data_IF_474499208413
#
_entry.id   IF_474499208413
#
_cell.length_a   1.000
_cell.length_b   1.000
_cell.length_c   1.000
_cell.angle_alpha   90.00
_cell.angle_beta   90.00
_cell.angle_gamma   90.00
#
_symmetry.space_group_name_H-M   'P 1'
#
loop_
_entity.id
_entity.type
_entity.pdbx_description
1 polymer ?
#
# COMPACT_ATOMS: atom_id res chain seq x y z
N UNK A 1 -0.85 56.05 39.83
CA UNK A 1 -1.42 55.22 38.76
C UNK A 1 -1.27 55.90 37.98
N UNK A 2 -0.82 55.69 36.92
CA UNK A 2 -0.89 56.70 35.68
C UNK A 2 -1.61 55.55 34.68
N UNK A 3 -3.00 56.12 34.62
CA UNK A 3 -3.66 55.42 32.94
C UNK A 3 -3.28 55.64 31.69
N UNK A 4 -3.02 54.53 31.08
CA UNK A 4 -2.19 54.74 29.75
C UNK A 4 -3.82 54.79 28.87
N UNK A 5 -4.35 56.13 28.53
CA UNK A 5 -5.11 56.26 27.28
C UNK A 5 -4.93 55.34 26.24
N UNK A 6 -5.71 54.13 26.19
CA UNK A 6 -6.37 53.19 24.53
C UNK A 6 -6.65 54.49 23.77
N UNK A 7 -5.83 54.43 23.05
CA UNK A 7 -5.75 55.21 22.10
C UNK A 7 -5.92 54.14 20.91
N UNK A 8 -7.10 54.19 20.38
CA UNK A 8 -7.58 52.81 19.46
C UNK A 8 -6.75 53.78 18.04
N UNK A 9 -5.66 53.17 17.80
CA UNK A 9 -4.59 53.25 16.57
C UNK A 9 -5.05 52.42 15.67
N UNK A 10 -5.89 53.13 14.67
CA UNK A 10 -5.94 52.13 12.97
C UNK A 10 -4.74 51.39 12.70
N UNK A 11 -3.90 51.74 13.16
CA UNK A 11 -2.80 50.99 12.14
C UNK A 11 -2.52 50.00 13.05
N UNK A 12 -2.44 48.68 12.65
CA UNK A 12 -1.76 47.19 13.22
C UNK A 12 -1.04 47.44 14.07
N UNK A 13 -0.90 46.75 15.31
CA UNK A 13 0.22 47.00 16.58
C UNK A 13 1.30 45.88 15.80
N UNK A 14 2.37 46.99 15.83
CA UNK A 14 3.84 46.15 15.59
C UNK A 14 3.81 44.94 16.33
N UNK A 15 4.13 43.61 15.74
CA UNK A 15 4.79 42.65 16.77
C UNK A 15 5.65 42.85 16.96
N UNK A 16 5.85 42.32 18.28
CA UNK A 16 6.92 42.29 19.10
C UNK A 16 7.90 41.37 18.70
N UNK A 17 8.68 41.18 17.74
CA UNK A 17 9.86 40.78 17.36
C UNK A 17 10.49 40.09 18.25
N UNK A 18 9.88 38.43 18.28
CA UNK A 18 10.73 37.60 18.80
C UNK A 18 11.86 36.46 17.99
N UNK A 19 12.94 37.15 18.57
CA UNK A 19 14.23 36.42 18.22
C UNK A 19 14.15 34.99 17.40
N UNK A 20 14.17 34.05 16.96
CA UNK A 20 13.75 32.93 16.11
C UNK A 20 14.82 32.48 16.86
N UNK A 21 14.37 31.59 17.08
CA UNK A 21 15.35 30.31 18.63
C UNK A 21 16.45 29.45 17.68
N UNK A 22 15.99 29.35 16.86
CA UNK A 22 16.78 28.43 15.20
C UNK A 22 17.55 29.53 14.04
N UNK A 23 18.75 29.31 14.37
CA UNK A 23 19.48 29.73 13.48
C UNK A 23 19.17 29.25 11.47
N UNK A 24 19.75 30.26 10.73
CA UNK A 24 19.45 30.03 9.36
C UNK A 24 20.43 28.89 8.91
N UNK A 25 21.66 28.67 9.76
CA UNK A 25 22.89 27.51 9.54
C UNK A 25 22.09 26.41 9.76
N UNK A 26 20.96 26.89 10.96
CA UNK A 26 20.10 25.00 11.42
C UNK A 26 19.05 24.53 10.62
N UNK A 27 18.36 25.42 10.10
CA UNK A 27 17.68 25.09 8.54
C UNK A 27 17.89 24.41 7.93
N UNK A 28 19.56 25.05 7.11
CA UNK A 28 20.24 24.74 5.87
C UNK A 28 20.48 23.08 5.97
N UNK A 29 20.99 23.12 7.09
CA UNK A 29 21.45 21.48 7.72
C UNK A 29 20.65 20.98 7.74
N UNK A 30 19.53 21.16 8.48
CA UNK A 30 18.12 20.12 8.46
C UNK A 30 17.89 19.79 7.04
N UNK A 31 18.03 20.43 6.32
CA UNK A 31 17.27 20.73 5.13
C UNK A 31 18.21 19.75 4.16
N UNK A 32 19.19 19.70 3.91
CA UNK A 32 20.71 19.08 3.61
C UNK A 32 20.49 17.65 4.06
N UNK A 33 20.26 17.47 5.41
CA UNK A 33 20.63 16.38 5.89
C UNK A 33 19.29 15.66 5.58
N UNK A 34 18.25 15.96 5.49
CA UNK A 34 16.92 15.33 5.03
C UNK A 34 16.60 14.45 3.87
N UNK A 35 16.98 15.85 2.72
CA UNK A 35 17.20 15.34 1.35
C UNK A 35 17.95 14.33 0.86
N UNK A 36 18.99 13.86 1.95
CA UNK A 36 19.93 12.93 2.19
C UNK A 36 19.91 11.70 2.13
N UNK A 37 19.31 11.64 3.76
CA UNK A 37 18.92 11.04 4.76
C UNK A 37 17.17 10.75 5.02
N UNK A 38 16.60 9.91 3.64
CA UNK A 38 15.09 10.41 3.86
C UNK A 38 14.34 9.53 4.63
N UNK A 39 14.94 8.53 5.11
CA UNK A 39 14.34 7.47 5.99
C UNK A 39 14.85 7.82 7.39
N UNK A 40 15.23 8.63 7.82
CA UNK A 40 16.01 8.89 9.12
C UNK A 40 14.82 9.51 10.00
N UNK A 41 14.59 9.45 11.04
CA UNK A 41 13.49 9.55 12.28
C UNK A 41 14.16 11.17 12.87
N UNK A 42 13.20 11.93 13.06
CA UNK A 42 13.01 13.15 13.69
C UNK A 42 14.52 13.23 15.01
N UNK A 43 14.47 12.46 15.77
CA UNK A 43 15.36 12.40 16.93
C UNK A 43 16.91 11.88 16.14
N UNK A 44 17.09 11.51 15.51
CA UNK A 44 18.64 11.43 14.84
C UNK A 44 18.93 12.14 14.05
N UNK A 45 17.96 13.15 13.38
CA UNK A 45 17.98 14.50 12.76
C UNK A 45 18.56 15.73 13.94
N UNK A 46 17.71 15.82 15.00
CA UNK A 46 18.19 16.26 16.53
C UNK A 46 19.64 15.82 16.53
N UNK A 47 19.79 14.49 16.94
CA UNK A 47 21.26 14.70 17.42
C UNK A 47 22.07 14.91 16.54
N UNK A 48 22.18 14.71 15.12
CA UNK A 48 23.00 14.96 14.18
C UNK A 48 23.17 16.47 14.17
N UNK A 49 22.11 17.35 14.00
CA UNK A 49 22.33 18.86 14.44
C UNK A 49 23.29 19.38 15.21
N UNK A 50 23.03 18.75 16.37
CA UNK A 50 23.95 19.03 17.93
C UNK A 50 25.04 17.86 17.62
N UNK A 51 25.48 17.24 17.39
CA UNK A 51 27.07 17.17 16.86
C UNK A 51 27.90 18.05 16.14
N UNK A 52 26.86 18.47 14.79
CA UNK A 52 27.69 19.24 13.63
C UNK A 52 27.44 20.46 14.49
N UNK A 53 26.79 21.25 14.80
CA UNK A 53 26.54 22.73 15.79
C UNK A 53 26.67 22.95 16.89
N UNK A 54 26.66 22.13 17.79
CA UNK A 54 26.68 22.12 19.10
C UNK A 54 25.61 22.73 19.69
N UNK A 55 24.47 22.71 18.63
CA UNK A 55 23.22 22.97 19.59
C UNK A 55 22.10 22.16 19.64
N UNK A 56 21.57 22.47 21.16
CA UNK A 56 20.90 21.05 21.11
C UNK A 56 19.12 21.56 20.53
N UNK A 57 18.09 20.93 20.21
CA UNK A 57 17.47 20.91 19.23
C UNK A 57 16.45 19.93 19.62
N UNK A 58 14.90 20.27 20.24
CA UNK A 58 14.51 19.18 20.40
C UNK A 58 13.61 18.30 19.53
N UNK A 59 12.97 17.07 19.67
CA UNK A 59 12.40 16.67 18.70
C UNK A 59 11.05 17.08 17.64
N UNK A 60 10.28 17.60 18.63
CA UNK A 60 9.00 18.42 18.11
C UNK A 60 9.49 19.98 17.34
N UNK A 61 10.69 20.46 17.90
CA UNK A 61 11.15 21.61 17.10
C UNK A 61 11.51 21.07 16.00
N UNK A 62 12.45 20.12 15.54
CA UNK A 62 12.92 19.34 14.22
C UNK A 62 11.08 19.06 13.44
N UNK A 63 10.28 18.97 14.11
CA UNK A 63 9.12 18.69 13.83
C UNK A 63 8.47 19.97 12.84
N UNK A 64 8.60 21.61 13.57
CA UNK A 64 7.63 22.02 13.16
C UNK A 64 8.99 23.04 12.15
N UNK A 65 10.26 22.87 12.55
CA UNK A 65 11.22 22.93 10.97
C UNK A 65 10.97 22.53 10.27
N UNK A 66 10.76 20.91 9.91
CA UNK A 66 10.62 20.46 8.94
C UNK A 66 9.32 20.59 8.10
N UNK A 67 8.18 21.22 8.76
CA UNK A 67 6.98 22.18 8.42
C UNK A 67 7.43 23.59 7.93
N UNK A 68 7.92 24.01 8.27
CA UNK A 68 8.59 25.09 7.71
C UNK A 68 9.03 25.60 6.49
N UNK A 69 9.89 24.28 6.17
CA UNK A 69 10.87 24.12 4.97
C UNK A 69 10.03 23.18 3.83
N UNK A 70 9.06 22.93 4.32
CA UNK A 70 8.26 22.12 3.18
C UNK A 70 8.45 20.49 2.87
N UNK A 71 9.23 20.43 3.94
CA UNK A 71 9.61 18.43 3.71
C UNK A 71 8.47 18.24 4.41
N UNK A 72 7.36 16.87 4.39
CA UNK A 72 6.40 16.13 5.14
C UNK A 72 6.58 14.97 4.95
N UNK A 73 6.43 13.97 5.95
CA UNK A 73 6.45 12.94 6.06
C UNK A 73 5.56 12.07 5.37
N UNK A 74 6.06 11.15 4.12
CA UNK A 74 5.40 10.13 3.30
C UNK A 74 5.46 8.68 4.30
N UNK A 75 4.21 8.15 4.20
CA UNK A 75 4.54 6.45 4.66
C UNK A 75 5.42 5.78 3.25
N UNK A 76 6.75 5.24 3.95
CA UNK A 76 7.62 4.31 2.60
C UNK A 76 6.38 3.37 2.05
N UNK A 77 6.46 3.39 0.75
CA UNK A 77 5.65 2.15 0.25
C UNK A 77 6.97 1.01 0.30
N UNK A 78 6.19 0.07 0.67
CA UNK A 78 6.88 -1.45 0.85
C UNK A 78 7.83 -1.53 -0.73
N UNK A 79 9.08 -1.70 -1.04
CA UNK A 79 9.74 -2.61 -1.85
C UNK A 79 10.37 -4.02 -1.91
N UNK A 80 9.68 -4.36 -2.48
CA UNK A 80 10.27 -6.03 -2.51
C UNK A 80 12.06 -5.83 -3.29
N UNK A 81 12.71 -6.26 -2.66
CA UNK A 81 13.92 -6.34 -2.76
C UNK A 81 14.20 -7.14 -3.47
N UNK A 82 13.26 -8.60 -3.38
CA UNK A 82 13.53 -9.86 -4.10
C UNK A 82 12.61 -9.69 -5.48
N UNK A 83 12.18 -8.62 -5.54
CA UNK A 83 11.82 -8.19 -7.21
C UNK A 83 12.26 -8.36 -8.47
N UNK A 84 12.08 -9.44 -9.24
CA UNK A 84 13.04 -9.25 -10.57
C UNK A 84 12.14 -8.34 -11.46
N UNK A 85 12.95 -7.19 -11.85
CA UNK A 85 12.21 -6.00 -12.76
C UNK A 85 11.99 -6.72 -14.22
N UNK A 86 13.29 -7.34 -14.67
CA UNK A 86 13.02 -7.43 -15.91
C UNK A 86 11.79 -8.67 -16.39
N UNK A 87 11.66 -9.88 -15.37
CA UNK A 87 10.81 -10.91 -15.67
C UNK A 87 9.39 -10.43 -15.51
N UNK A 88 8.98 -9.12 -14.27
CA UNK A 88 8.36 -8.49 -13.96
C UNK A 88 7.58 -7.38 -15.60
N UNK A 89 8.95 -7.14 -16.38
CA UNK A 89 8.89 -6.40 -17.25
C UNK A 89 8.19 -7.41 -18.68
N UNK A 90 8.76 -8.56 -18.44
CA UNK A 90 8.76 -9.52 -19.62
C UNK A 90 6.76 -10.19 -19.43
N UNK A 91 6.69 -10.12 -18.38
CA UNK A 91 4.99 -10.71 -17.99
C UNK A 91 4.52 -10.06 -18.29
N UNK A 92 4.23 -8.45 -17.78
CA UNK A 92 3.52 -7.53 -18.65
C UNK A 92 3.20 -7.85 -20.16
N UNK A 93 4.36 -7.52 -20.80
CA UNK A 93 4.61 -7.44 -22.53
C UNK A 93 3.53 -8.63 -22.61
N UNK A 94 3.94 -9.86 -22.40
CA UNK A 94 2.80 -10.89 -22.45
C UNK A 94 1.11 -11.15 -22.16
N UNK A 95 1.51 -10.67 -21.32
CA UNK A 95 -0.34 -10.54 -20.82
C UNK A 95 -1.14 -9.31 -21.16
N UNK A 96 -0.65 -8.34 -21.48
CA UNK A 96 -1.08 -6.95 -22.43
C UNK A 96 -1.90 -7.13 -23.42
N UNK A 97 -1.11 -7.85 -24.83
CA UNK A 97 -2.39 -8.58 -25.78
C UNK A 97 -3.44 -9.43 -25.84
N UNK A 98 -3.19 -9.92 -24.70
CA UNK A 98 -4.40 -11.23 -24.16
C UNK A 98 -5.52 -10.08 -23.38
N UNK A 99 -5.45 -9.06 -22.89
CA UNK A 99 -6.65 -8.24 -22.15
C UNK A 99 -6.88 -7.38 -22.87
N UNK A 100 -6.41 -7.14 -24.40
CA UNK A 100 -6.45 -6.22 -25.65
C UNK A 100 -7.89 -6.99 -26.24
N UNK A 101 -7.73 -8.28 -26.30
CA UNK A 101 -8.23 -8.88 -27.25
C UNK A 101 -9.88 -9.32 -26.26
N UNK A 102 -10.00 -8.44 -25.75
CA UNK A 102 -11.74 -9.18 -24.77
C UNK A 102 -11.76 -10.67 -24.24
N UNK A 103 -10.65 -11.19 -24.22
CA UNK A 103 -10.50 -12.84 -23.65
C UNK A 103 -10.95 -12.41 -22.49
N UNK A 104 -11.93 -13.53 -21.56
CA UNK A 104 -12.29 -13.75 -19.99
C UNK A 104 -11.70 -13.73 -19.53
N UNK A 105 -11.59 -13.20 -18.62
CA UNK A 105 -9.91 -13.18 -17.31
C UNK A 105 -10.63 -13.26 -15.91
N UNK A 106 -9.70 -13.70 -15.12
CA UNK A 106 -10.05 -14.16 -13.92
C UNK A 106 -8.83 -13.92 -13.01
N UNK A 107 -9.01 -13.19 -12.40
CA UNK A 107 -7.27 -13.44 -11.11
C UNK A 107 -7.96 -13.93 -9.78
N UNK A 108 -7.04 -14.86 -9.17
CA UNK A 108 -7.40 -15.37 -8.13
C UNK A 108 -6.34 -15.45 -7.22
N UNK A 109 -6.69 -15.00 -5.71
CA UNK A 109 -5.47 -14.27 -4.99
C UNK A 109 -6.01 -15.01 -3.26
N UNK A 110 -5.46 -14.96 -2.67
CA UNK A 110 -5.62 -15.06 -1.26
C UNK A 110 -5.23 -14.32 -0.10
N UNK A 111 -6.24 -13.43 0.47
CA UNK A 111 -6.19 -12.82 1.47
C UNK A 111 -6.44 -13.27 2.89
N UNK A 112 -5.34 -13.19 3.57
CA UNK A 112 -5.81 -13.27 5.40
C UNK A 112 -6.83 -12.60 5.70
N UNK A 113 -8.09 -12.45 6.40
CA UNK A 113 -8.64 -12.09 7.24
C UNK A 113 -8.51 -12.40 8.64
N UNK A 114 -7.94 -11.77 9.88
CA UNK A 114 -8.11 -12.34 11.17
C UNK A 114 -9.65 -11.95 11.44
N UNK A 115 -10.74 -13.17 12.23
CA UNK A 115 -9.95 -14.50 13.24
C UNK A 115 -10.92 -15.41 12.94
N UNK A 116 -10.11 -16.61 12.71
CA UNK A 116 -10.56 -18.20 13.01
C UNK A 116 -11.98 -18.50 12.15
N UNK A 117 -11.81 -18.89 10.95
CA UNK A 117 -12.40 -20.01 10.18
C UNK A 117 -11.61 -20.52 9.16
N UNK A 118 -11.87 -21.76 8.64
CA UNK A 118 -11.54 -22.20 6.90
C UNK A 118 -12.34 -21.97 6.26
N UNK A 119 -12.53 -21.21 5.42
CA UNK A 119 -13.86 -20.82 4.41
C UNK A 119 -14.07 -22.33 3.52
N UNK A 120 -14.97 -22.74 3.05
CA UNK A 120 -15.31 -23.45 1.68
C UNK A 120 -15.84 -22.85 0.84
N UNK A 121 -15.41 -23.44 -0.83
CA UNK A 121 -15.67 -22.41 -1.66
C UNK A 121 -16.01 -23.34 -2.71
N UNK A 122 -17.18 -23.52 -3.51
CA UNK A 122 -17.35 -23.81 -4.30
C UNK A 122 -17.59 -23.31 -5.87
N UNK A 123 -16.75 -23.86 -7.18
CA UNK A 123 -16.82 -23.58 -8.24
C UNK A 123 -17.22 -23.81 -9.19
N UNK A 124 -18.36 -23.14 -9.65
CA UNK A 124 -19.42 -23.02 -10.95
C UNK A 124 -18.13 -23.12 -11.98
N UNK A 125 -18.64 -23.99 -13.06
CA UNK A 125 -17.68 -23.48 -14.43
C UNK A 125 -18.57 -22.25 -15.00
N UNK A 126 -17.96 -21.49 -15.96
CA UNK A 126 -18.42 -20.23 -16.68
C UNK A 126 -17.85 -20.58 -17.83
N UNK A 127 -18.86 -21.11 -18.90
CA UNK A 127 -19.18 -21.11 -20.02
C UNK A 127 -18.00 -22.01 -20.72
N UNK A 128 -18.15 -22.47 -22.00
CA UNK A 128 -17.33 -23.14 -22.23
C UNK A 128 -16.11 -22.13 -23.21
N UNK A 129 -16.18 -21.28 -23.14
CA UNK A 129 -14.80 -19.75 -23.43
C UNK A 129 -14.09 -20.61 -22.59
N UNK A 130 -13.00 -20.08 -23.59
CA UNK A 130 -10.82 -20.23 -23.27
C UNK A 130 -11.10 -18.64 -22.11
N UNK A 131 -10.95 -19.33 -21.16
CA UNK A 131 -10.60 -18.36 -20.00
C UNK A 131 -9.54 -17.83 -19.58
N UNK A 132 -8.76 -16.91 -19.05
CA UNK A 132 -7.00 -16.99 -18.70
C UNK A 132 -7.72 -16.69 -17.19
N UNK A 133 -6.89 -17.58 -16.38
CA UNK A 133 -6.84 -17.55 -14.70
C UNK A 133 -5.31 -17.21 -14.45
N UNK A 134 -5.13 -15.68 -13.66
CA UNK A 134 -4.28 -15.11 -12.95
C UNK A 134 -4.11 -15.61 -11.93
N UNK A 135 -2.80 -16.38 -10.61
CA UNK A 135 -2.51 -16.69 -9.78
C UNK A 135 -1.35 -16.41 -9.60
N UNK A 136 -1.13 -15.98 -8.33
CA UNK A 136 0.42 -15.81 -7.67
C UNK A 136 0.96 -17.00 -7.65
N UNK A 137 2.32 -16.97 -8.03
CA UNK A 137 3.41 -18.05 -7.99
C UNK A 137 3.35 -18.69 -6.64
N UNK A 138 2.76 -18.76 -5.14
CA UNK A 138 3.10 -19.51 -4.07
C UNK A 138 3.25 -20.92 -4.74
N UNK A 139 3.91 -21.42 -3.74
CA UNK A 139 4.14 -22.68 -3.36
C UNK A 139 2.98 -23.63 -3.70
N UNK A 140 2.15 -23.39 -2.85
CA UNK A 140 0.87 -24.24 -2.43
C UNK A 140 0.00 -23.98 -3.52
N UNK A 141 0.35 -23.41 -5.09
CA UNK A 141 0.11 -23.70 -5.95
C UNK A 141 0.97 -24.64 -6.88
N UNK A 142 2.09 -24.28 -7.07
CA UNK A 142 2.78 -25.27 -7.33
C UNK A 142 3.34 -26.63 -6.88
N UNK A 143 3.63 -27.11 -5.28
CA UNK A 143 3.70 -27.82 -4.91
C UNK A 143 3.42 -29.38 -5.46
N UNK A 144 4.42 -30.34 -5.79
CA UNK A 144 3.86 -31.46 -7.50
C UNK A 144 4.18 -32.23 -6.46
N UNK A 145 4.75 -32.73 -5.54
CA UNK A 145 4.97 -33.65 -4.57
C UNK A 145 3.52 -33.87 -3.18
N UNK A 146 3.30 -32.79 -3.07
CA UNK A 146 2.29 -33.08 -1.97
C UNK A 146 1.09 -33.42 -3.23
N UNK A 147 0.93 -33.00 -4.21
CA UNK A 147 -0.18 -33.34 -5.12
C UNK A 147 -0.50 -34.70 -5.51
N UNK A 148 0.75 -34.87 -5.80
CA UNK A 148 1.23 -36.34 -6.06
C UNK A 148 0.88 -37.21 -4.96
N UNK A 149 1.49 -37.11 -3.74
CA UNK A 149 0.75 -38.12 -2.84
C UNK A 149 -0.40 -37.94 -2.46
N UNK A 150 -1.01 -36.99 -2.55
CA UNK A 150 -2.57 -36.81 -2.43
C UNK A 150 -3.34 -37.34 -3.71
N UNK A 151 -2.42 -37.76 -4.77
CA UNK A 151 -3.41 -38.81 -6.10
C UNK A 151 -4.48 -36.84 -6.92
N UNK A 152 -3.94 -36.27 -6.13
CA UNK A 152 -4.56 -34.64 -7.19
C UNK A 152 -3.99 -34.18 -8.16
N UNK A 153 -3.97 -34.13 -9.99
CA UNK A 153 -3.61 -33.28 -10.37
C UNK A 153 -3.12 -32.20 -10.45
N UNK A 154 -2.47 -31.35 -10.73
CA UNK A 154 -1.47 -30.55 -11.35
C UNK A 154 -2.86 -29.20 -11.52
N UNK A 155 -2.43 -27.86 -10.58
CA UNK A 155 -3.46 -26.92 -11.26
C UNK A 155 -3.81 -26.46 -12.70
N UNK A 156 -2.57 -26.67 -13.40
CA UNK A 156 -3.12 -26.70 -14.80
C UNK A 156 -3.95 -27.55 -15.29
N UNK A 157 -3.40 -28.72 -14.78
CA UNK A 157 -4.55 -30.27 -15.42
C UNK A 157 -5.58 -29.88 -15.35
N UNK A 158 -6.10 -29.36 -13.74
CA UNK A 158 -7.61 -29.30 -13.48
C UNK A 158 -7.83 -28.23 -14.26
N UNK A 159 -7.30 -26.94 -13.96
CA UNK A 159 -7.85 -25.99 -15.17
C UNK A 159 -7.90 -26.33 -16.45
N UNK A 160 -7.06 -26.97 -17.26
CA UNK A 160 -7.62 -27.43 -18.99
C UNK A 160 -8.47 -28.11 -18.97
N UNK A 161 -9.42 -29.04 -17.94
CA UNK A 161 -10.67 -29.75 -17.92
C UNK A 161 -11.60 -28.60 -18.06
N UNK A 162 -11.29 -27.46 -17.30
CA UNK A 162 -12.16 -26.29 -17.46
C UNK A 162 -12.19 -25.31 -18.56
N UNK A 163 -11.27 -25.54 -19.84
CA UNK A 163 -11.25 -24.94 -20.53
C UNK A 163 -10.45 -23.20 -20.21
N UNK A 164 -9.37 -23.95 -19.14
CA UNK A 164 -8.68 -22.63 -18.43
C UNK A 164 -7.41 -22.66 -18.53
N UNK A 165 -6.84 -21.38 -19.01
CA UNK A 165 -5.59 -21.52 -19.26
C UNK A 165 -4.82 -20.67 -17.86
N UNK A 166 -3.89 -21.29 -17.41
CA UNK A 166 -3.46 -20.47 -15.87
C UNK A 166 -2.22 -19.97 -16.29
N UNK A 167 -1.95 -18.67 -15.46
CA UNK A 167 -0.96 -18.18 -15.64
C UNK A 167 -0.82 -17.33 -14.29
N UNK A 168 1.01 -17.79 -14.18
CA UNK A 168 1.69 -17.75 -12.55
C UNK A 168 1.68 -16.28 -13.01
N UNK A 169 1.85 -15.28 -11.89
CA UNK A 169 2.41 -13.75 -11.60
C UNK A 169 3.97 -13.71 -11.48
N UNK A 170 4.59 -13.27 -11.69
CA UNK A 170 6.19 -13.34 -11.29
C UNK A 170 6.31 -13.41 -10.22
N UNK A 171 6.98 -14.25 -9.60
CA UNK A 171 7.40 -13.98 -7.41
C UNK A 171 7.74 -12.61 -7.17
N UNK A 172 7.14 -12.10 -5.93
CA UNK A 172 7.54 -10.62 -5.36
C UNK A 172 6.63 -9.53 -6.24
N UNK A 173 5.61 -10.14 -7.16
CA UNK A 173 5.07 -9.04 -8.40
C UNK A 173 3.82 -9.13 -7.64
N UNK A 174 3.73 -8.16 -6.71
CA UNK A 174 1.78 -8.33 -6.60
C UNK A 174 1.61 -6.86 -7.26
N UNK A 175 2.06 -6.15 -7.51
CA UNK A 175 1.27 -4.94 -8.14
C UNK A 175 1.01 -5.41 -9.48
N UNK A 176 1.29 -6.68 -10.17
CA UNK A 176 0.85 -7.68 -11.12
C UNK A 176 -0.50 -7.94 -10.62
N UNK A 177 -0.80 -8.26 -9.80
CA UNK A 177 -1.63 -9.02 -9.15
C UNK A 177 -3.45 -8.31 -9.03
N UNK A 178 -4.50 -7.74 -10.13
CA UNK A 178 -5.58 -7.55 -9.76
C UNK A 178 -6.23 -7.54 -8.92
N UNK A 179 -5.99 -8.49 -7.77
CA UNK A 179 -6.57 -8.75 -7.31
C UNK A 179 -6.14 -8.18 -5.79
N UNK A 180 -4.63 -7.42 -6.03
CA UNK A 180 -4.21 -6.77 -4.90
C UNK A 180 -5.29 -5.26 -4.30
N UNK A 181 -5.44 -4.91 -5.35
CA UNK A 181 -6.25 -3.74 -5.38
C UNK A 181 -7.52 -4.05 -5.05
N UNK A 182 -8.16 -5.11 -5.23
CA UNK A 182 -10.11 -5.07 -4.74
C UNK A 182 -9.34 -5.79 -3.00
N UNK A 183 -8.39 -6.41 -2.88
CA UNK A 183 -7.43 -6.72 -1.28
C UNK A 183 -7.77 -5.57 -0.21
N UNK A 184 -6.94 -4.24 -1.03
CA UNK A 184 -6.35 -3.47 -0.19
C UNK A 184 -8.23 -2.67 0.06
N UNK A 185 -8.63 -2.44 -1.18
CA UNK A 185 -10.14 -1.58 -0.68
C UNK A 185 -11.47 -2.66 0.49
N UNK A 186 -11.08 -4.20 0.39
CA UNK A 186 -11.65 -4.64 1.21
C UNK A 186 -10.93 -4.15 2.71
N UNK A 187 -9.79 -5.01 2.83
CA UNK A 187 -8.91 -4.45 4.23
C UNK A 187 -9.58 -2.94 4.54
N UNK A 188 -9.17 -2.18 3.84
CA UNK A 188 -9.52 -0.84 4.15
C UNK A 188 -10.62 -0.08 4.80
N UNK A 189 -11.90 -0.76 4.44
CA UNK A 189 -13.64 -1.16 4.63
C UNK A 189 -13.59 -1.10 5.49
N UNK A 190 -12.72 -3.18 6.51
CA UNK A 190 -12.80 -3.68 6.93
C UNK A 190 -12.27 -3.45 8.76
N UNK A 191 -10.94 -2.63 8.38
CA UNK A 191 -10.23 -1.71 9.20
C UNK A 191 -10.88 -0.42 9.53
N UNK A 192 -11.90 0.22 8.59
CA UNK A 192 -12.49 1.62 9.11
C UNK A 192 -13.89 1.01 9.92
N UNK A 193 -14.53 -0.18 9.80
CA UNK A 193 -15.55 -0.62 10.15
C UNK A 193 -15.36 -1.01 11.65
N UNK A 194 -14.19 -1.75 12.28
CA UNK A 194 -13.59 -2.53 13.07
C UNK A 194 -14.32 -3.58 13.78
N UNK A 195 -14.96 -4.30 12.87
CA UNK A 195 -15.64 -5.79 13.29
C UNK A 195 -15.26 -6.15 14.34
N UNK A 196 -16.00 -6.43 15.50
CA UNK A 196 -15.66 -7.50 16.63
C UNK A 196 -15.79 -8.69 16.39
N UNK A 197 -16.02 -9.52 15.99
CA UNK A 197 -16.41 -10.74 15.55
C UNK A 197 -16.41 -11.00 14.02
N UNK A 198 -17.16 -12.21 13.98
CA UNK A 198 -16.63 -13.00 12.52
C UNK A 198 -18.09 -13.07 11.73
N UNK A 199 -19.27 -12.51 12.15
CA UNK A 199 -20.52 -12.43 11.59
C UNK A 199 -20.60 -10.91 11.10
N UNK A 200 -20.20 -10.07 12.34
CA UNK A 200 -19.96 -8.34 11.64
C UNK A 200 -18.55 -7.75 10.73
N UNK A 201 -17.14 -9.09 10.58
CA UNK A 201 -16.50 -8.85 9.89
C UNK A 201 -17.06 -9.81 8.27
N UNK A 202 -17.90 -10.79 8.02
CA UNK A 202 -18.60 -11.54 7.28
C UNK A 202 -19.61 -10.13 6.33
N UNK A 203 -20.45 -9.59 7.34
CA UNK A 203 -21.83 -8.84 6.60
C UNK A 203 -20.54 -7.38 6.28
N UNK A 204 -19.49 -7.02 6.30
CA UNK A 204 -18.86 -5.82 6.31
C UNK A 204 -17.95 -6.27 4.64
N UNK A 205 -17.39 -7.19 4.87
CA UNK A 205 -17.11 -7.97 3.69
C UNK A 205 -18.02 -8.03 2.16
N UNK A 206 -19.29 -8.71 2.36
CA UNK A 206 -20.24 -8.85 1.88
C UNK A 206 -20.59 -7.56 1.29
N UNK A 207 -20.64 -6.34 1.79
CA UNK A 207 -21.29 -4.98 1.76
C UNK A 207 -20.03 -4.52 0.82
N UNK A 208 -18.61 -4.31 0.89
CA UNK A 208 -18.00 -4.22 0.05
C UNK A 208 -17.83 -5.07 -1.32
N UNK A 209 -18.13 -6.23 -1.37
CA UNK A 209 -18.29 -7.26 -2.51
C UNK A 209 -19.52 -6.49 -3.50
N UNK A 210 -20.60 -5.84 -2.37
CA UNK A 210 -22.24 -6.04 -3.22
C UNK A 210 -21.16 -4.58 -4.08
N UNK A 211 -20.57 -3.21 -3.45
CA UNK A 211 -20.43 -2.57 -3.81
C UNK A 211 -19.19 -2.75 -5.01
N UNK A 212 -18.43 -3.63 -4.91
CA UNK A 212 -17.49 -4.17 -6.06
C UNK A 212 -18.21 -4.36 -7.50
N UNK A 213 -19.21 -5.58 -6.91
CA UNK A 213 -20.26 -5.56 -8.26
C UNK A 213 -20.79 -4.72 -8.81
N UNK A 214 -21.16 -3.55 -8.58
CA UNK A 214 -21.36 -2.22 -8.64
C UNK A 214 -20.04 -1.59 -9.72
N UNK A 215 -19.15 -1.40 -9.61
CA UNK A 215 -18.52 -0.96 -10.75
C UNK A 215 -17.60 -1.31 -11.49
N UNK A 216 -17.33 -0.87 -12.59
CA UNK A 216 -16.00 -1.66 -13.55
C UNK A 216 -15.03 -2.10 -13.08
N UNK A 217 -14.25 -3.16 -12.87
CA UNK A 217 -13.22 -3.79 -12.20
C UNK A 217 -12.63 -3.62 -13.29
N UNK A 218 -12.41 -3.66 -14.56
CA UNK A 218 -11.75 -3.97 -15.57
C UNK A 218 -10.80 -2.44 -15.88
N UNK A 219 -10.81 -1.76 -15.15
CA UNK A 219 -9.94 -0.73 -15.28
C UNK A 219 -8.66 -1.17 -14.22
N UNK A 220 -8.80 -1.97 -13.36
CA UNK A 220 -8.15 -2.90 -12.31
C UNK A 220 -6.91 -3.89 -13.17
N UNK A 221 -7.39 -4.22 -14.62
CA UNK A 221 -6.58 -5.24 -15.23
C UNK A 221 -5.76 -3.91 -16.60
#
# INVERSE_FOLDING_TARGET
MIYRKNIESAEPLQKRGVKPKVSEEVINLVRSYTLENKTRTQQEIANYVYKKLGVEISQPSICVLLKQIGITRKKLTYHYTQLDEEKAKVFNEEIKPLLLNNVPFMALDECSFYPNQDPKFEINPIGDERTILLMDNSRVHTAPNKREEAKVPSVEAQMANKNMEVRFITAYAPMLNPTELVFCLLRQQTEKNRPRNFEEMEKTIKKVVDLLNTKDLRKYF
#
